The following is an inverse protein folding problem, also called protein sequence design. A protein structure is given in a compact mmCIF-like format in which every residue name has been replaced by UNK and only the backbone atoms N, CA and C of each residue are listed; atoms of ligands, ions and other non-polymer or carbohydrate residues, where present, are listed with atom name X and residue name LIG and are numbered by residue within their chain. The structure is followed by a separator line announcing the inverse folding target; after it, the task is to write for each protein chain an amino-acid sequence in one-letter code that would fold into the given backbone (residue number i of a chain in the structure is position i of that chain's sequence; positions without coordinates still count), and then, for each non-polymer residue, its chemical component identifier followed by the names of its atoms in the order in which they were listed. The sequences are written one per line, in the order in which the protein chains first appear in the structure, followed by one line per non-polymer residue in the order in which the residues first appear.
data_IF_930337446748
#
_entry.id   IF_930337446748
#
_cell.length_a   1.000
_cell.length_b   1.000
_cell.length_c   1.000
_cell.angle_alpha   90.00
_cell.angle_beta   90.00
_cell.angle_gamma   90.00
#
_symmetry.space_group_name_H-M   'P 1'
#
loop_
_entity.id
_entity.type
_entity.pdbx_description
1 polymer ?
#
# COMPACT_ATOMS: atom_id res chain seq x y z
N UNK A 1 -29.46 -4.91 32.04
CA UNK A 1 -29.44 -4.29 30.49
C UNK A 1 -28.19 -5.73 30.30
N UNK A 2 -28.43 -5.40 28.70
CA UNK A 2 -27.53 -6.87 28.20
C UNK A 2 -26.35 -6.42 27.72
N UNK A 3 -25.65 -7.27 27.69
CA UNK A 3 -24.02 -6.71 27.12
C UNK A 3 -23.84 -6.61 26.16
N UNK A 4 -24.96 -6.65 25.11
CA UNK A 4 -25.01 -6.35 23.76
C UNK A 4 -25.11 -5.35 23.48
N UNK A 5 -25.99 -4.22 24.00
CA UNK A 5 -26.30 -3.09 24.27
C UNK A 5 -25.25 -2.24 24.49
N UNK A 6 -24.51 -2.35 25.48
CA UNK A 6 -23.46 -1.50 26.18
C UNK A 6 -22.42 -1.22 25.21
N UNK A 7 -22.21 -2.53 24.28
CA UNK A 7 -21.10 -2.71 23.21
C UNK A 7 -21.66 -1.81 21.65
N UNK A 8 -23.05 -1.27 21.30
CA UNK A 8 -23.40 -1.31 20.19
C UNK A 8 -23.64 0.51 20.71
N UNK A 9 -24.04 0.69 21.72
CA UNK A 9 -24.16 2.50 22.09
C UNK A 9 -23.18 2.96 22.98
N UNK A 10 -21.97 2.63 23.20
CA UNK A 10 -20.95 3.37 24.04
C UNK A 10 -19.84 3.93 22.62
N UNK A 11 -20.30 3.84 21.61
CA UNK A 11 -18.75 4.53 20.83
C UNK A 11 -18.91 6.07 21.00
N UNK A 12 -18.04 6.77 21.06
CA UNK A 12 -17.53 8.51 20.87
C UNK A 12 -17.51 8.80 19.36
N UNK A 13 -18.64 9.47 19.24
CA UNK A 13 -18.13 10.68 17.90
C UNK A 13 -16.69 10.80 17.66
N UNK A 14 -17.04 10.60 15.99
CA UNK A 14 -15.89 10.70 15.21
C UNK A 14 -15.27 12.07 15.04
N UNK A 15 -14.36 12.74 15.54
CA UNK A 15 -13.99 14.23 15.23
C UNK A 15 -12.93 14.47 14.84
N UNK A 16 -11.82 13.11 14.90
CA UNK A 16 -10.79 12.99 14.52
C UNK A 16 -11.03 13.47 12.42
N UNK A 17 -10.21 14.37 11.97
CA UNK A 17 -10.12 14.73 10.67
C UNK A 17 -9.48 13.96 9.80
N UNK A 18 -8.28 13.26 10.23
CA UNK A 18 -7.55 12.36 9.82
C UNK A 18 -8.14 10.78 9.40
N UNK A 19 -9.44 10.95 10.44
CA UNK A 19 -10.17 9.37 10.17
C UNK A 19 -11.37 9.60 9.39
N UNK A 20 -12.04 11.13 8.85
CA UNK A 20 -13.38 11.29 8.08
C UNK A 20 -12.42 11.58 7.02
N UNK A 21 -11.75 12.07 6.44
CA UNK A 21 -11.01 12.79 5.28
C UNK A 21 -10.27 11.96 4.63
N UNK A 22 -10.22 10.62 4.67
CA UNK A 22 -9.10 9.42 4.58
C UNK A 22 -9.73 9.22 3.26
N UNK A 23 -8.29 9.38 2.04
CA UNK A 23 -8.88 8.97 0.51
C UNK A 23 -8.24 7.38 0.54
N UNK A 24 -8.85 6.77 -0.33
CA UNK A 24 -8.15 5.02 -0.45
C UNK A 24 -6.78 5.18 -1.44
N UNK A 25 -5.92 4.51 -0.95
CA UNK A 25 -4.78 4.46 -1.93
C UNK A 25 -5.02 3.22 -3.20
N UNK A 26 -4.59 3.66 -4.32
CA UNK A 26 -5.15 3.18 -5.47
C UNK A 26 -3.75 2.03 -5.43
N UNK A 27 -4.07 1.02 -6.53
CA UNK A 27 -2.82 0.23 -6.69
C UNK A 27 -2.71 0.76 -8.48
N UNK A 28 -1.38 1.59 -8.79
CA UNK A 28 -1.44 1.56 -10.16
C UNK A 28 -0.47 0.56 -10.70
N UNK A 29 -0.38 0.29 -12.18
CA UNK A 29 0.11 -0.72 -12.55
C UNK A 29 1.55 -0.10 -13.34
N UNK A 30 2.48 -0.25 -13.18
CA UNK A 30 3.87 0.29 -14.12
C UNK A 30 4.72 -0.86 -14.64
N UNK A 31 5.17 -0.46 -15.61
CA UNK A 31 5.78 -0.80 -16.87
C UNK A 31 7.45 -0.79 -16.44
N UNK A 32 7.75 -1.69 -16.74
CA UNK A 32 9.56 -1.20 -15.95
C UNK A 32 9.80 -1.11 -17.35
N UNK A 33 10.89 0.35 -17.30
CA UNK A 33 11.55 0.46 -18.79
C UNK A 33 13.18 0.28 -18.75
N UNK A 34 13.84 -0.03 -17.67
CA UNK A 34 15.18 -0.79 -17.62
C UNK A 34 15.64 -2.13 -16.88
N UNK A 35 16.36 -3.00 -17.56
CA UNK A 35 16.40 -4.38 -16.61
C UNK A 35 17.00 -3.58 -14.90
N UNK A 36 16.35 -4.06 -14.11
CA UNK A 36 16.33 -3.68 -12.62
C UNK A 36 16.42 -4.67 -11.21
N UNK A 37 15.74 -4.41 -10.38
CA UNK A 37 15.04 -5.49 -9.20
C UNK A 37 14.37 -4.27 -8.66
N UNK A 38 13.32 -5.20 -7.73
CA UNK A 38 12.19 -4.56 -7.38
C UNK A 38 12.33 -3.16 -6.68
N UNK A 39 13.18 -3.56 -5.28
CA UNK A 39 13.43 -2.18 -4.76
C UNK A 39 14.00 -1.13 -5.59
N UNK A 40 15.30 -1.24 -6.38
CA UNK A 40 14.84 -0.39 -7.24
C UNK A 40 14.09 0.60 -8.01
N UNK A 41 12.85 -0.76 -8.36
CA UNK A 41 12.00 -0.20 -9.47
C UNK A 41 10.95 0.47 -8.35
N UNK A 42 10.47 0.09 -6.73
CA UNK A 42 9.40 0.69 -6.18
C UNK A 42 10.63 2.10 -5.85
N UNK A 43 11.59 2.13 -5.19
CA UNK A 43 12.17 3.29 -5.17
C UNK A 43 12.12 4.57 -6.81
N UNK A 44 12.47 4.15 -7.54
CA UNK A 44 11.95 5.11 -9.14
C UNK A 44 10.74 5.18 -9.17
N UNK A 45 9.87 4.65 -8.59
CA UNK A 45 7.86 4.87 -8.57
C UNK A 45 7.53 5.70 -6.94
N UNK A 46 8.61 6.22 -6.58
CA UNK A 46 8.73 6.97 -5.20
C UNK A 46 8.06 6.09 -4.14
N UNK A 47 7.72 4.85 -3.99
CA UNK A 47 7.33 4.11 -2.69
C UNK A 47 8.53 4.55 -1.71
N UNK A 48 8.28 4.86 -0.62
CA UNK A 48 8.90 5.26 0.58
C UNK A 48 9.34 3.76 1.31
N UNK A 49 10.97 4.31 1.06
CA UNK A 49 11.47 3.10 1.94
C UNK A 49 10.82 1.87 2.39
N UNK A 50 10.63 2.20 3.59
CA UNK A 50 9.53 1.68 4.80
C UNK A 50 8.23 0.95 4.49
N UNK A 51 7.88 0.96 3.55
CA UNK A 51 6.92 0.34 2.55
C UNK A 51 7.50 -0.36 1.43
N UNK A 52 8.96 -0.67 1.27
CA UNK A 52 8.94 -1.86 0.04
C UNK A 52 8.49 -3.63 0.78
N UNK A 53 8.58 -3.73 1.66
CA UNK A 53 8.17 -5.22 2.08
C UNK A 53 6.63 -5.45 1.92
N UNK A 54 5.91 -4.57 2.11
CA UNK A 54 4.32 -4.01 2.20
C UNK A 54 3.92 -4.37 0.43
N UNK A 55 4.73 -3.70 -0.70
CA UNK A 55 4.03 -3.65 -1.74
C UNK A 55 5.49 -4.97 -2.54
N UNK A 56 6.23 -5.22 -2.04
CA UNK A 56 7.07 -6.43 -2.37
C UNK A 56 5.83 -8.04 -2.00
N UNK A 57 5.20 -7.70 -1.47
CA UNK A 57 4.00 -8.92 -0.57
C UNK A 57 3.16 -8.66 -1.91
N UNK A 58 2.42 -7.34 -1.69
CA UNK A 58 1.32 -7.18 -3.10
C UNK A 58 1.67 -7.44 -4.56
N UNK A 59 3.23 -7.62 -4.72
CA UNK A 59 3.69 -8.12 -5.66
C UNK A 59 4.05 -9.61 -5.92
N UNK A 60 3.86 -10.53 -5.01
CA UNK A 60 4.35 -11.57 -4.72
C UNK A 60 5.95 -11.91 -5.32
N UNK A 61 6.65 -10.79 -4.31
CA UNK A 61 7.79 -10.60 -5.06
C UNK A 61 9.06 -10.50 -4.42
N UNK A 62 10.57 -11.15 -4.06
CA UNK A 62 11.77 -10.42 -2.89
C UNK A 62 12.17 -9.47 -3.62
N UNK A 63 12.37 -8.03 -2.66
CA UNK A 63 13.18 -6.79 -2.97
C UNK A 63 14.19 -6.96 -4.05
N UNK A 64 14.98 -8.16 -3.71
CA UNK A 64 16.28 -8.26 -4.73
C UNK A 64 15.95 -9.30 -6.08
N UNK A 65 14.76 -9.36 -5.76
CA UNK A 65 14.27 -10.20 -7.12
C UNK A 65 14.30 -9.06 -8.65
N UNK A 66 15.22 -10.39 -9.39
CA UNK A 66 15.49 -9.06 -10.81
C UNK A 66 14.25 -8.89 -11.63
N UNK A 67 14.12 -8.14 -12.62
CA UNK A 67 12.72 -7.38 -13.31
C UNK A 67 13.35 -7.12 -14.42
N UNK A 68 12.59 -7.51 -15.49
CA UNK A 68 13.25 -7.71 -17.34
C UNK A 68 12.25 -6.22 -17.43
N UNK A 69 12.78 -5.70 -18.44
CA UNK A 69 12.10 -4.28 -19.47
C UNK A 69 10.75 -4.96 -19.70
N UNK A 70 9.87 -4.01 -19.68
CA UNK A 70 8.49 -4.75 -20.12
C UNK A 70 7.70 -5.49 -19.43
N UNK A 71 8.25 -5.99 -18.33
CA UNK A 71 7.19 -6.22 -16.92
C UNK A 71 6.28 -5.16 -16.31
N UNK A 72 5.63 -5.90 -15.73
CA UNK A 72 4.46 -5.21 -14.93
C UNK A 72 4.76 -5.24 -13.26
N UNK A 73 4.37 -4.49 -12.68
CA UNK A 73 4.53 -4.50 -11.31
C UNK A 73 3.53 -3.47 -10.77
N UNK A 74 3.22 -3.77 -9.53
CA UNK A 74 1.95 -2.90 -8.84
C UNK A 74 2.48 -2.07 -7.81
N UNK A 75 1.82 -0.94 -7.70
CA UNK A 75 2.37 0.39 -7.08
C UNK A 75 0.80 1.01 -5.86
N UNK A 76 1.54 1.46 -5.22
CA UNK A 76 0.50 2.26 -4.78
C UNK A 76 0.41 3.88 -5.01
N UNK A 77 -0.74 4.11 -4.84
CA UNK A 77 -0.35 5.81 -5.11
C UNK A 77 -1.66 6.45 -4.10
N UNK A 78 -1.65 7.86 -3.41
CA UNK A 78 -2.54 8.37 -2.63
C UNK A 78 -3.48 8.83 -3.64
#
# INVERSE_FOLDING_TARGET
TSIFQQTMQGFKKLTDPSKINVKPEHIRIERIENNTNLKAALQAAGVPGNRHEEIAILNGMKLNQPLSRGMLIKVVEK
#
